data_IF_959971912463
#
_entry.id   IF_959971912463
#
_cell.length_a   1.000
_cell.length_b   1.000
_cell.length_c   1.000
_cell.angle_alpha   90.00
_cell.angle_beta   90.00
_cell.angle_gamma   90.00
#
_symmetry.space_group_name_H-M   'P 1'
#
loop_
_entity.id
_entity.type
_entity.pdbx_description
1 polymer ?
#
# COMPACT_ATOMS: atom_id res chain seq x y z
N UNK A 1 -2.34 -18.54 9.02
CA UNK A 1 -1.75 -19.46 7.69
C UNK A 1 -1.56 -20.87 7.82
N UNK A 2 -1.74 -22.09 8.60
CA UNK A 2 -1.69 -23.21 8.57
C UNK A 2 -3.30 -23.74 7.74
N UNK A 3 -4.67 -22.93 8.33
CA UNK A 3 -5.44 -23.52 7.71
C UNK A 3 -5.56 -23.07 5.67
N UNK A 4 -4.67 -22.14 5.76
CA UNK A 4 -4.40 -21.64 4.40
C UNK A 4 -3.64 -22.73 3.20
N UNK A 5 -2.28 -22.90 4.23
CA UNK A 5 -1.04 -23.56 3.37
C UNK A 5 -1.60 -25.19 3.57
N UNK A 6 -2.34 -25.65 4.71
CA UNK A 6 -2.29 -27.56 4.74
C UNK A 6 -3.73 -27.56 5.14
N UNK A 7 -4.97 -26.60 5.02
CA UNK A 7 -6.20 -26.97 5.11
C UNK A 7 -6.49 -27.19 6.31
N UNK A 8 -5.91 -27.59 7.01
CA UNK A 8 -6.20 -27.33 8.63
C UNK A 8 -5.71 -26.97 9.31
N UNK A 9 -5.61 -26.62 10.48
CA UNK A 9 -5.83 -26.10 12.04
C UNK A 9 -6.03 -26.51 13.27
N UNK A 10 -5.25 -26.50 13.97
CA UNK A 10 -5.51 -27.04 15.46
C UNK A 10 -4.60 -26.27 16.37
N UNK A 11 -4.96 -24.98 16.50
CA UNK A 11 -4.18 -23.74 17.42
C UNK A 11 -5.15 -23.47 19.04
N UNK A 12 -4.22 -24.11 19.83
CA UNK A 12 -4.78 -23.49 20.88
C UNK A 12 -4.09 -22.23 21.78
N UNK A 13 -4.24 -21.11 21.87
CA UNK A 13 -3.75 -19.92 21.99
C UNK A 13 -4.30 -19.40 23.63
N UNK A 14 -4.02 -18.43 24.02
CA UNK A 14 -4.18 -17.76 25.10
C UNK A 14 -5.64 -17.00 25.17
N UNK A 15 -5.18 -16.42 23.95
CA UNK A 15 -6.97 -15.90 23.53
C UNK A 15 -8.10 -16.15 22.35
N UNK A 16 -7.21 -16.98 21.88
CA UNK A 16 -8.43 -17.70 20.56
C UNK A 16 -7.73 -19.34 20.51
N UNK A 17 -8.71 -19.97 20.34
CA UNK A 17 -8.54 -21.31 20.16
C UNK A 17 -9.39 -21.52 18.74
N UNK A 18 -8.58 -22.48 17.85
CA UNK A 18 -9.13 -22.29 16.46
C UNK A 18 -9.05 -23.74 15.93
N UNK A 19 -10.01 -24.52 15.78
CA UNK A 19 -10.24 -25.88 15.29
C UNK A 19 -10.93 -26.07 14.06
N UNK A 20 -10.68 -25.87 12.82
CA UNK A 20 -11.02 -26.17 11.92
C UNK A 20 -9.93 -27.01 10.36
N UNK A 21 -10.87 -27.72 9.30
CA UNK A 21 -10.65 -27.70 8.19
C UNK A 21 -11.59 -27.76 7.64
N UNK A 22 -10.57 -27.23 5.76
CA UNK A 22 -11.38 -27.21 4.58
C UNK A 22 -10.29 -27.74 3.80
N UNK A 23 -11.13 -28.22 2.42
CA UNK A 23 -10.92 -28.96 1.19
C UNK A 23 -10.86 -28.10 0.02
N UNK A 24 -10.06 -27.36 -0.87
CA UNK A 24 -10.45 -27.16 -1.97
C UNK A 24 -9.59 -27.86 -2.99
N UNK A 25 -10.24 -28.20 -3.95
CA UNK A 25 -9.93 -28.68 -5.05
C UNK A 25 -8.79 -28.09 -5.72
N UNK A 26 -7.46 -28.07 -5.97
CA UNK A 26 -6.78 -27.20 -6.82
C UNK A 26 -6.13 -26.24 -5.91
N UNK A 27 -6.31 -26.14 -5.26
CA UNK A 27 -5.85 -25.01 -4.22
C UNK A 27 -4.33 -24.44 -4.87
N UNK A 28 -4.00 -23.13 -5.15
CA UNK A 28 -2.51 -23.17 -4.89
C UNK A 28 -2.91 -22.57 -4.07
N UNK A 29 -1.34 -22.05 -3.35
CA UNK A 29 -0.77 -21.34 -2.39
C UNK A 29 -1.46 -19.78 -2.40
N UNK A 30 -2.06 -19.22 -1.49
CA UNK A 30 -3.03 -17.92 -1.67
C UNK A 30 -1.57 -16.83 -0.34
N UNK A 31 -1.17 -15.92 -1.53
CA UNK A 31 0.17 -15.39 -0.69
C UNK A 31 -1.19 -14.30 0.51
N UNK A 32 -0.68 -14.07 1.61
CA UNK A 32 -0.78 -13.23 2.41
C UNK A 32 -0.40 -11.87 2.59
N UNK A 33 -0.98 -10.96 2.59
CA UNK A 33 -0.03 -9.25 3.13
C UNK A 33 -1.15 -9.02 4.05
N UNK A 34 -0.29 -8.42 4.67
CA UNK A 34 -1.08 -7.74 6.19
C UNK A 34 -0.63 -6.04 6.25
N UNK A 35 -1.81 -5.21 6.34
CA UNK A 35 -1.44 -4.13 6.71
C UNK A 35 -0.77 -3.10 7.92
N UNK A 36 0.75 -2.68 7.45
CA UNK A 36 1.40 -2.58 8.03
C UNK A 36 1.98 -1.42 8.25
N UNK A 37 2.50 -0.28 9.19
CA UNK A 37 3.08 0.60 9.49
C UNK A 37 4.25 1.00 10.65
N UNK A 38 3.64 0.26 12.00
CA UNK A 38 4.56 -0.07 12.29
C UNK A 38 5.60 -0.68 12.78
N UNK A 39 6.40 -0.04 13.51
CA UNK A 39 7.72 -1.33 12.89
C UNK A 39 7.08 -2.75 13.57
N UNK A 40 6.61 -3.05 14.81
CA UNK A 40 6.25 -4.70 15.47
C UNK A 40 5.33 -4.94 14.03
N UNK A 41 4.36 -4.31 13.56
CA UNK A 41 3.44 -4.93 12.59
C UNK A 41 4.67 -4.92 11.19
N UNK A 42 5.41 -4.12 10.78
CA UNK A 42 6.37 -4.62 9.60
C UNK A 42 6.93 -5.87 10.52
N UNK A 43 7.18 -6.08 11.56
CA UNK A 43 8.40 -7.19 11.69
C UNK A 43 7.57 -8.20 11.66
N UNK A 44 5.92 -8.43 12.04
CA UNK A 44 5.07 -9.86 12.15
C UNK A 44 4.98 -9.92 10.02
N UNK A 45 4.68 -9.04 9.57
CA UNK A 45 4.35 -9.30 8.07
C UNK A 45 5.40 -9.58 7.44
N UNK A 46 7.01 -9.22 7.63
CA UNK A 46 7.97 -10.16 7.12
C UNK A 46 8.01 -11.36 7.65
N UNK A 47 8.14 -11.48 9.13
CA UNK A 47 8.14 -13.49 9.62
C UNK A 47 6.87 -13.92 9.42
N UNK A 48 6.03 -13.49 9.50
CA UNK A 48 4.82 -14.30 9.06
C UNK A 48 3.72 -14.11 8.22
N UNK A 49 4.11 -13.20 7.32
CA UNK A 49 3.04 -13.03 5.78
C UNK A 49 4.05 -12.93 4.95
N UNK A 50 3.49 -12.87 3.44
CA UNK A 50 4.03 -12.89 2.19
C UNK A 50 4.39 -11.36 1.81
N UNK A 51 3.93 -10.48 2.50
CA UNK A 51 4.34 -8.63 2.21
C UNK A 51 3.32 -7.95 3.43
N UNK A 52 3.04 -6.84 3.12
CA UNK A 52 2.46 -5.73 3.30
C UNK A 52 1.73 -4.65 2.78
N UNK A 53 0.54 -4.23 3.36
CA UNK A 53 0.30 -3.17 2.54
C UNK A 53 0.46 -1.86 3.31
N UNK A 54 0.59 -0.82 2.41
CA UNK A 54 0.66 0.61 3.13
C UNK A 54 -0.02 1.34 2.44
N UNK A 55 -0.97 2.38 3.34
CA UNK A 55 -1.89 3.58 3.16
C UNK A 55 -1.15 4.71 3.41
N UNK A 56 -1.20 5.77 2.81
CA UNK A 56 -1.08 7.18 2.75
C UNK A 56 0.50 7.32 3.65
N UNK A 57 1.62 6.52 2.69
CA UNK A 57 2.94 6.47 2.85
C UNK A 57 3.76 6.73 1.70
N UNK A 58 4.24 8.00 1.58
CA UNK A 58 5.16 8.38 0.56
C UNK A 58 6.51 7.56 0.13
N UNK A 59 6.90 7.83 -0.80
CA UNK A 59 8.64 7.02 -1.06
C UNK A 59 9.12 6.95 -0.45
N UNK A 60 9.61 8.15 0.45
CA UNK A 60 10.70 8.62 1.21
C UNK A 60 10.36 7.68 2.64
N UNK A 61 9.53 7.09 2.73
CA UNK A 61 8.77 7.30 4.20
C UNK A 61 8.90 5.50 3.31
N UNK A 62 8.17 4.97 2.43
CA UNK A 62 8.55 3.57 2.09
C UNK A 62 10.11 2.97 1.88
N UNK A 63 10.97 3.61 1.68
CA UNK A 63 12.59 3.22 1.14
C UNK A 63 13.23 3.96 2.58
N UNK A 64 12.68 4.29 3.41
CA UNK A 64 14.06 4.36 4.69
C UNK A 64 13.14 3.90 6.35
N UNK A 65 11.73 3.98 5.94
CA UNK A 65 10.92 2.65 7.10
C UNK A 65 10.41 1.57 7.02
N UNK A 66 9.93 1.33 5.44
CA UNK A 66 8.87 0.52 5.72
C UNK A 66 9.76 -0.51 4.97
N UNK A 67 10.67 -1.13 3.70
CA UNK A 67 11.69 -1.63 2.92
C UNK A 67 12.57 -2.18 4.20
N UNK A 68 13.30 -1.51 5.18
CA UNK A 68 14.40 -1.99 5.40
C UNK A 68 13.89 -3.01 6.88
N UNK A 69 13.15 -2.27 7.05
CA UNK A 69 12.28 -3.11 8.71
C UNK A 69 11.56 -4.35 8.14
N UNK A 70 10.92 -4.91 6.91
CA UNK A 70 10.09 -5.79 6.19
C UNK A 70 10.99 -6.94 5.75
N UNK A 71 12.21 -6.85 5.19
CA UNK A 71 13.15 -7.42 4.64
C UNK A 71 14.10 -7.86 5.50
N UNK A 72 14.04 -7.30 6.69
CA UNK A 72 15.10 -7.31 8.10
C UNK A 72 14.13 -8.57 8.17
N UNK A 73 12.94 -8.77 8.53
CA UNK A 73 12.56 -9.40 9.56
C UNK A 73 11.93 -10.96 8.44
N UNK A 74 12.05 -10.74 7.24
CA UNK A 74 11.59 -11.66 6.28
C UNK A 74 13.20 -12.75 6.24
N UNK A 75 13.91 -11.82 5.72
CA UNK A 75 15.59 -12.56 5.97
C UNK A 75 15.56 -13.28 7.72
N UNK A 76 15.52 -12.44 8.79
CA UNK A 76 15.83 -13.13 10.06
C UNK A 76 14.83 -14.52 10.09
N UNK A 77 13.54 -14.60 9.25
CA UNK A 77 12.58 -15.85 9.10
C UNK A 77 12.99 -16.76 7.93
N UNK A 78 14.34 -16.24 7.71
CA UNK A 78 14.16 -17.27 6.03
C UNK A 78 13.66 -17.83 5.67
N UNK A 79 12.59 -16.35 5.11
CA UNK A 79 11.78 -16.50 3.99
C UNK A 79 12.23 -15.39 2.73
N UNK A 80 11.28 -15.72 1.76
CA UNK A 80 11.25 -14.82 0.36
C UNK A 80 11.22 -13.23 0.35
N UNK A 81 11.86 -12.88 -0.31
CA UNK A 81 11.61 -11.51 -0.28
C UNK A 81 9.87 -10.94 -0.49
N UNK A 82 9.52 -9.71 0.41
CA UNK A 82 8.46 -9.45 0.78
C UNK A 82 7.62 -8.97 -0.25
N UNK A 83 6.41 -8.46 -0.69
CA UNK A 83 5.65 -7.93 -1.65
C UNK A 83 5.58 -6.53 -0.37
N UNK A 84 5.79 -5.52 -1.30
CA UNK A 84 5.39 -4.62 -0.58
C UNK A 84 4.80 -3.49 -1.50
N UNK A 85 3.25 -3.90 -1.14
CA UNK A 85 2.33 -2.72 -1.65
C UNK A 85 1.91 -1.85 -1.17
N UNK A 86 1.75 -0.73 -1.90
CA UNK A 86 1.08 0.92 -1.47
C UNK A 86 0.32 1.25 -2.22
N UNK A 87 -0.94 1.97 -1.67
CA UNK A 87 -1.99 2.24 -1.51
C UNK A 87 -1.77 3.66 -1.47
N UNK A 88 -1.90 4.49 -2.55
CA UNK A 88 -2.05 5.76 -2.51
C UNK A 88 -3.75 6.67 -3.49
N UNK A 89 -3.84 8.08 -3.00
CA UNK A 89 -5.09 8.40 -3.70
C UNK A 89 -4.34 8.67 -4.97
N UNK A 90 -4.80 8.87 -6.07
CA UNK A 90 -4.26 9.18 -7.50
C UNK A 90 -5.34 10.04 -8.20
N UNK A 91 -4.98 10.75 -9.24
CA UNK A 91 -5.38 11.78 -9.93
C UNK A 91 -5.25 12.53 -10.52
N UNK A 92 -5.05 12.09 -12.20
CA UNK A 92 -4.73 12.64 -13.81
C UNK A 92 -5.57 14.06 -14.15
N UNK A 93 -4.51 15.26 -13.76
CA UNK A 93 -5.46 16.56 -13.93
C UNK A 93 -4.76 17.85 -14.58
N UNK A 94 -4.77 18.60 -14.78
CA UNK A 94 -4.29 20.02 -15.38
C UNK A 94 -4.85 21.04 -14.31
N UNK A 95 -5.63 20.62 -13.38
CA UNK A 95 -5.19 21.33 -12.01
C UNK A 95 -5.16 21.28 -10.94
N UNK A 96 -4.26 20.78 -10.71
CA UNK A 96 -3.23 20.06 -9.72
C UNK A 96 -4.02 20.90 -8.25
N UNK A 97 -4.45 21.85 -8.12
CA UNK A 97 -4.67 22.80 -6.85
C UNK A 97 -5.88 22.51 -6.56
N UNK A 98 -6.89 22.24 -7.61
CA UNK A 98 -8.29 22.12 -7.14
C UNK A 98 -7.98 20.18 -6.74
N UNK A 99 -7.26 19.36 -7.08
CA UNK A 99 -7.18 18.26 -6.69
C UNK A 99 -6.79 18.23 -5.23
N UNK A 100 -5.98 18.88 -5.15
CA UNK A 100 -4.91 18.90 -4.01
C UNK A 100 -6.17 19.44 -2.67
N UNK A 101 -7.54 20.42 -2.81
CA UNK A 101 -8.06 20.73 -2.10
C UNK A 101 -8.89 19.90 -1.77
N UNK A 102 -9.65 18.71 -2.96
CA UNK A 102 -10.01 18.00 -3.07
C UNK A 102 -9.29 16.62 -2.48
N UNK A 103 -8.39 16.16 -2.03
CA UNK A 103 -7.51 15.55 -1.55
C UNK A 103 -7.53 15.73 -0.05
N UNK A 104 -7.45 16.82 0.40
CA UNK A 104 -7.00 17.35 1.48
C UNK A 104 -8.99 17.32 2.06
N UNK A 105 -9.24 17.37 1.62
CA UNK A 105 -11.34 17.57 2.16
C UNK A 105 -11.36 16.28 2.34
N UNK A 106 -11.20 15.16 1.66
CA UNK A 106 -11.62 14.16 1.64
C UNK A 106 -10.97 13.08 2.39
N UNK A 107 -9.46 13.02 2.56
CA UNK A 107 -8.33 12.11 3.57
C UNK A 107 -7.73 13.22 4.44
N UNK A 108 -7.81 13.98 4.59
CA UNK A 108 -7.33 15.19 5.83
C UNK A 108 -7.16 14.02 7.11
N UNK A 109 -8.64 13.57 7.17
CA UNK A 109 -8.59 12.72 8.72
C UNK A 109 -7.42 11.96 9.00
N UNK A 110 -6.95 11.10 7.80
CA UNK A 110 -5.66 10.11 8.47
C UNK A 110 -4.75 11.11 9.13
N UNK A 111 -4.38 12.49 8.32
CA UNK A 111 -3.52 13.59 9.19
C UNK A 111 -3.87 13.55 10.64
N UNK A 112 -4.43 12.76 11.10
CA UNK A 112 -5.03 13.04 12.57
C UNK A 112 -4.94 11.63 13.10
N UNK A 113 -4.71 10.57 12.49
CA UNK A 113 -4.69 9.67 13.27
C UNK A 113 -3.27 8.94 13.30
N UNK A 114 -2.99 8.57 14.55
CA UNK A 114 -1.57 8.34 15.19
C UNK A 114 -0.39 7.59 14.36
N UNK A 115 -1.08 6.46 13.89
CA UNK A 115 -0.18 5.39 13.07
C UNK A 115 0.16 6.19 11.55
N UNK A 116 -0.70 7.09 10.93
CA UNK A 116 -0.49 7.98 9.40
C UNK A 116 -0.40 8.89 9.63
N UNK A 117 -0.04 9.93 10.93
CA UNK A 117 0.51 10.81 11.56
C UNK A 117 2.43 10.33 11.35
N UNK A 118 2.50 9.44 12.04
CA UNK A 118 4.04 9.51 12.17
C UNK A 118 4.76 8.89 10.37
N UNK A 119 4.02 8.39 9.69
CA UNK A 119 4.04 7.98 8.39
C UNK A 119 4.94 9.41 7.77
N UNK A 120 3.51 10.46 7.90
CA UNK A 120 3.98 12.04 7.08
C UNK A 120 4.81 12.50 7.78
N UNK A 121 5.43 12.22 8.99
CA UNK A 121 6.57 12.84 10.18
C UNK A 121 7.65 12.53 9.46
N UNK A 122 7.63 11.06 9.20
CA UNK A 122 8.92 10.51 8.70
C UNK A 122 8.88 10.96 6.85
N UNK A 123 7.86 11.04 6.32
CA UNK A 123 8.04 11.51 4.51
C UNK A 123 8.55 13.16 5.03
N UNK A 124 8.45 13.82 6.18
CA UNK A 124 8.12 15.43 6.45
C UNK A 124 7.11 16.38 5.55
N UNK A 125 6.17 15.88 5.44
CA UNK A 125 5.08 16.39 4.90
C UNK A 125 3.92 16.48 6.24
N UNK A 126 3.10 17.94 5.72
CA UNK A 126 1.70 18.38 6.89
C UNK A 126 1.01 17.13 7.06
N UNK A 127 0.26 16.84 5.69
CA UNK A 127 -0.87 16.34 5.42
C UNK A 127 -1.13 15.22 4.21
N UNK A 128 -1.93 14.71 4.39
CA UNK A 128 -2.83 13.14 3.39
C UNK A 128 -2.42 13.66 1.83
N UNK A 129 -2.69 15.34 1.82
CA UNK A 129 -2.82 15.55 0.28
C UNK A 129 -1.21 15.78 -0.58
N UNK A 130 -0.66 15.89 0.35
CA UNK A 130 0.68 16.67 -0.19
C UNK A 130 1.21 15.21 -0.66
N UNK A 131 1.05 14.04 -0.07
CA UNK A 131 1.81 12.54 -0.73
C UNK A 131 0.94 11.96 -1.34
N UNK A 132 -0.65 12.94 -2.03
CA UNK A 132 -1.73 12.19 -3.16
C UNK A 132 -0.90 12.39 -4.27
N UNK A 133 -0.82 11.59 -5.65
CA UNK A 133 0.00 11.22 -7.03
C UNK A 133 -1.17 12.32 -7.28
N UNK A 134 -1.01 13.72 -8.23
CA UNK A 134 -1.71 14.43 -8.53
C UNK A 134 -0.59 15.42 -9.09
N UNK A 135 -1.48 15.35 -10.47
CA UNK A 135 -0.88 16.50 -11.56
C UNK A 135 -0.93 15.72 -13.08
N UNK A 136 -0.38 16.15 -14.60
CA UNK A 136 -0.68 15.33 -15.34
C UNK A 136 -0.03 14.23 -15.76
N UNK A 137 -0.13 13.63 -16.64
CA UNK A 137 0.45 12.39 -16.84
C UNK A 137 2.03 12.01 -16.80
N UNK A 138 2.58 12.62 -17.13
CA UNK A 138 3.66 12.64 -16.76
C UNK A 138 4.11 12.91 -15.09
N UNK A 139 3.77 13.92 -14.59
CA UNK A 139 3.95 13.89 -13.20
C UNK A 139 3.70 12.55 -12.61
N UNK A 140 2.57 12.05 -12.90
CA UNK A 140 1.82 10.83 -11.91
C UNK A 140 2.82 9.72 -12.21
N UNK A 141 3.47 9.99 -13.71
CA UNK A 141 4.69 8.40 -13.98
C UNK A 141 5.27 8.62 -12.87
N UNK A 142 5.97 9.96 -13.23
CA UNK A 142 7.06 9.97 -12.12
C UNK A 142 6.70 9.46 -10.74
N UNK A 143 6.12 10.41 -10.63
CA UNK A 143 5.70 9.92 -9.32
C UNK A 143 5.43 8.58 -8.50
N UNK A 144 4.41 7.65 -9.55
CA UNK A 144 4.82 6.37 -9.70
C UNK A 144 6.17 5.73 -9.69
N UNK A 145 7.22 5.73 -10.39
CA UNK A 145 8.21 5.53 -10.82
C UNK A 145 9.27 5.91 -9.11
N UNK A 146 9.17 6.92 -8.56
CA UNK A 146 9.47 6.78 -7.25
C UNK A 146 9.12 5.84 -6.27
N UNK A 147 7.93 5.10 -6.03
CA UNK A 147 7.24 4.41 -5.27
C UNK A 147 8.20 2.93 -5.61
N UNK A 148 8.31 2.11 -6.95
CA UNK A 148 8.90 1.69 -7.78
C UNK A 148 10.84 1.68 -7.15
N UNK A 149 11.22 2.42 -7.53
CA UNK A 149 12.59 2.93 -7.30
C UNK A 149 12.45 2.88 -5.53
N UNK A 150 11.80 3.64 -4.68
CA UNK A 150 11.68 3.12 -3.32
C UNK A 150 11.73 1.71 -3.05
N UNK A 151 11.36 0.38 -3.70
CA UNK A 151 11.38 -0.43 -3.35
C UNK A 151 9.64 -1.08 -3.06
N UNK A 152 9.02 -0.07 -3.69
CA UNK A 152 7.62 -1.08 -3.83
C UNK A 152 7.46 -2.16 -4.83
N UNK A 153 6.75 -3.05 -4.68
CA UNK A 153 6.75 -4.12 -5.84
C UNK A 153 5.25 -4.22 -6.47
N UNK A 154 3.96 -3.40 -5.80
CA UNK A 154 2.67 -3.40 -5.71
C UNK A 154 2.17 -2.18 -5.52
N UNK A 155 1.74 -1.94 -6.82
CA UNK A 155 0.42 0.00 -6.61
C UNK A 155 -0.54 -0.35 -6.68
N UNK A 156 -1.44 0.37 -5.50
CA UNK A 156 -3.24 0.21 -5.75
C UNK A 156 -3.15 1.52 -5.95
N UNK A 157 -3.79 2.05 -6.85
CA UNK A 157 -4.26 3.40 -7.60
C UNK A 157 -5.88 3.68 -6.86
N UNK A 158 -6.00 4.50 -5.44
CA UNK A 158 -7.32 4.60 -5.21
C UNK A 158 -7.55 5.96 -5.83
N UNK A 159 -7.79 5.95 -7.22
CA UNK A 159 -8.27 7.27 -7.83
C UNK A 159 -9.81 8.17 -7.54
N UNK A 160 -9.38 9.12 -7.51
CA UNK A 160 -10.57 10.12 -7.25
C UNK A 160 -10.57 11.06 -8.59
N UNK A 161 -12.22 11.53 -8.70
CA UNK A 161 -12.22 12.73 -9.90
C UNK A 161 -11.71 13.74 -9.85
N UNK A 162 -11.56 14.77 -10.61
CA UNK A 162 -11.59 15.98 -9.92
C UNK A 162 -12.15 16.59 -11.17
N UNK A 163 -12.57 17.80 -11.21
CA UNK A 163 -13.48 19.21 -11.63
C UNK A 163 -15.05 18.15 -11.89
N UNK A 164 -15.76 19.28 -12.70
CA UNK A 164 -17.18 19.08 -13.35
C UNK A 164 -17.63 17.51 -13.88
N UNK A 165 -16.75 17.08 -15.06
CA UNK A 165 -16.99 15.27 -15.50
C UNK A 165 -16.05 14.10 -14.70
N UNK A 166 -16.82 14.00 -13.41
CA UNK A 166 -16.25 12.56 -12.86
C UNK A 166 -15.82 11.51 -13.88
N UNK A 167 -16.85 11.10 -14.77
CA UNK A 167 -16.45 10.23 -15.91
C UNK A 167 -15.16 10.32 -16.22
N UNK A 168 -15.13 11.35 -16.89
CA UNK A 168 -13.91 11.22 -17.92
C UNK A 168 -12.57 11.80 -16.90
N UNK A 169 -12.48 12.33 -15.42
CA UNK A 169 -11.88 12.28 -15.10
C UNK A 169 -10.88 11.21 -14.61
N UNK A 170 -12.18 10.15 -14.28
CA UNK A 170 -11.54 9.43 -13.66
C UNK A 170 -11.13 8.27 -14.96
N UNK A 171 -11.89 8.50 -15.88
CA UNK A 171 -10.91 7.56 -17.39
C UNK A 171 -9.76 8.22 -17.50
N UNK A 172 -9.29 9.03 -17.78
CA UNK A 172 -7.63 9.55 -18.16
C UNK A 172 -6.99 9.50 -17.23
N UNK A 173 -7.08 8.70 -15.43
CA UNK A 173 -6.48 8.66 -15.16
C UNK A 173 -6.21 6.74 -14.89
N UNK A 174 -7.61 6.14 -15.32
CA UNK A 174 -7.19 4.92 -15.72
C UNK A 174 -6.53 4.45 -16.50
N UNK A 175 -6.65 5.27 -18.25
CA UNK A 175 -5.99 5.45 -19.45
C UNK A 175 -4.57 4.91 -19.04
N UNK A 176 -4.12 5.97 -18.22
CA UNK A 176 -2.29 6.51 -17.85
C UNK A 176 -1.87 5.13 -17.36
N UNK A 177 -2.82 4.77 -15.98
CA UNK A 177 -2.42 3.25 -15.02
C UNK A 177 -2.44 2.14 -16.14
N UNK A 178 -3.76 1.86 -17.02
CA UNK A 178 -3.41 1.06 -17.97
C UNK A 178 -1.96 0.76 -19.11
N UNK A 179 -1.51 2.17 -18.90
CA UNK A 179 -0.23 2.26 -20.08
C UNK A 179 0.83 2.26 -19.61
N UNK A 180 0.55 2.20 -18.18
CA UNK A 180 2.16 1.63 -17.09
C UNK A 180 2.55 0.58 -16.75
N UNK A 181 0.91 -0.65 -17.01
CA UNK A 181 1.12 -1.79 -16.30
C UNK A 181 2.49 -2.42 -17.26
N UNK A 182 3.40 -3.00 -16.57
CA UNK A 182 4.50 -3.55 -16.74
C UNK A 182 5.89 -3.19 -17.50
N UNK A 183 5.74 -1.86 -17.11
CA UNK A 183 6.75 -0.68 -17.62
C UNK A 183 7.62 -0.34 -16.13
N UNK A 184 6.67 -0.48 -14.90
CA UNK A 184 7.42 -0.06 -14.18
C UNK A 184 8.11 -0.94 -12.97
#
# INVERSE_FOLDING_TARGET
RPLLDDGEVDFQGQFFNVKAQFQVPGALHVPVVIAALAPMMLRIAGEQADGTFTWMTGPNTVESHVVPRINRAADSADRPSPRICVGMPLAVTDNPQEARAQAAKTYGRYGQLTNYRRMLDIEGVEGPSEVALIGNEDQVAEQLKAYADAGATDFLASVFPVGNDEGASLARSNDLLKSLVGKL
#
